data_IF_404146580925
#
_entry.id   IF_404146580925
#
_cell.length_a   1.000
_cell.length_b   1.000
_cell.length_c   1.000
_cell.angle_alpha   90.00
_cell.angle_beta   90.00
_cell.angle_gamma   90.00
#
_symmetry.space_group_name_H-M   'P 1'
#
loop_
_entity.id
_entity.type
_entity.pdbx_description
1 polymer ?
#
# COMPACT_ATOMS: atom_id res chain seq x y z
N UNK A 1 6.88 25.56 -3.25
CA UNK A 1 5.73 26.17 -2.84
C UNK A 1 4.28 25.53 -3.49
N UNK A 2 3.58 24.75 -2.96
CA UNK A 2 2.08 24.86 -3.59
C UNK A 2 1.48 25.69 -3.28
N UNK A 3 1.34 26.70 -2.82
CA UNK A 3 0.14 27.69 -2.59
C UNK A 3 0.09 28.62 -3.94
N UNK A 4 -0.97 28.70 -4.99
CA UNK A 4 -0.85 29.63 -5.80
C UNK A 4 -2.57 30.44 -5.61
N UNK A 5 -2.68 31.39 -5.00
CA UNK A 5 -4.13 31.69 -5.04
C UNK A 5 -5.30 32.03 -5.98
N UNK A 6 -4.66 31.27 -7.09
CA UNK A 6 -5.56 31.53 -8.48
C UNK A 6 -5.41 29.87 -8.60
N UNK A 7 -4.94 29.16 -7.99
CA UNK A 7 -4.69 27.58 -8.70
C UNK A 7 -4.96 26.80 -7.43
N UNK A 8 -5.68 25.61 -7.78
CA UNK A 8 -6.11 24.66 -6.85
C UNK A 8 -4.76 23.31 -7.38
N UNK A 9 -4.03 22.63 -6.79
CA UNK A 9 -4.12 21.16 -6.75
C UNK A 9 -4.85 20.31 -6.40
N UNK A 10 -5.20 19.16 -6.68
CA UNK A 10 -5.72 18.40 -6.24
C UNK A 10 -5.23 16.50 -6.33
N UNK A 11 -4.62 16.21 -5.55
CA UNK A 11 -4.38 14.83 -5.22
C UNK A 11 -5.24 13.65 -5.05
N UNK A 12 -5.28 12.69 -5.74
CA UNK A 12 -6.59 11.48 -5.64
C UNK A 12 -5.35 9.98 -5.78
N UNK A 13 -5.84 9.32 -4.64
CA UNK A 13 -5.41 8.10 -4.80
C UNK A 13 -6.80 7.26 -4.59
N UNK A 14 -6.46 6.41 -5.89
CA UNK A 14 -7.10 5.64 -6.09
C UNK A 14 -6.68 4.03 -5.47
N UNK A 15 -7.33 2.91 -4.81
CA UNK A 15 -6.71 1.44 -4.76
C UNK A 15 -8.18 1.03 -3.88
N UNK A 16 -8.15 -0.22 -4.65
CA UNK A 16 -7.61 -0.94 -5.50
C UNK A 16 -7.54 -0.57 -6.96
N UNK A 17 -6.50 -0.50 -7.55
CA UNK A 17 -6.51 -0.43 -9.18
C UNK A 17 -6.47 -1.07 -10.08
N UNK A 18 -6.41 -2.23 -9.52
CA UNK A 18 -6.05 -3.63 -10.27
C UNK A 18 -7.32 -4.65 -10.33
N UNK A 19 -7.82 -5.14 -11.49
CA UNK A 19 -8.39 -6.30 -10.88
C UNK A 19 -7.98 -7.92 -10.56
N UNK A 20 -6.81 -7.80 -10.58
CA UNK A 20 -5.77 -9.20 -10.53
C UNK A 20 -4.81 -9.05 -9.42
N UNK A 21 -4.72 -9.86 -9.05
CA UNK A 21 -3.34 -9.72 -8.29
C UNK A 21 -2.66 -11.25 -8.16
N UNK A 22 -1.60 -11.45 -8.73
CA UNK A 22 -0.74 -13.08 -8.37
C UNK A 22 -1.50 -13.56 -9.39
N UNK A 23 -2.37 -13.46 -10.23
CA UNK A 23 -3.46 -14.35 -10.90
C UNK A 23 -4.64 -14.46 -10.52
N UNK A 24 -4.94 -14.32 -9.64
CA UNK A 24 -6.32 -14.32 -8.63
C UNK A 24 -7.00 -12.72 -8.46
N UNK A 25 -8.46 -12.97 -8.98
CA UNK A 25 -9.20 -11.76 -9.02
C UNK A 25 -9.73 -11.46 -7.80
N UNK A 26 -9.69 -9.75 -8.19
CA UNK A 26 -10.63 -9.19 -6.51
C UNK A 26 -11.39 -8.98 -6.54
N UNK A 27 -12.42 -9.50 -7.66
CA UNK A 27 -14.03 -9.94 -7.74
C UNK A 27 -14.39 -10.74 -6.75
N UNK A 28 -13.63 -11.46 -6.22
CA UNK A 28 -14.03 -12.34 -4.73
C UNK A 28 -14.42 -11.60 -3.43
N UNK A 29 -14.21 -9.97 -3.60
CA UNK A 29 -14.12 -8.39 -2.26
C UNK A 29 -15.21 -7.57 -2.96
N UNK A 30 -15.60 -7.62 -4.57
CA UNK A 30 -15.94 -6.42 -4.88
C UNK A 30 -15.65 -6.37 -7.03
N UNK A 31 -16.69 -5.97 -7.41
CA UNK A 31 -16.33 -6.05 -9.01
C UNK A 31 -15.14 -4.75 -9.04
N UNK A 32 -13.98 -4.73 -9.82
CA UNK A 32 -12.78 -3.78 -9.67
C UNK A 32 -12.78 -3.80 -10.83
N UNK A 33 -12.64 -2.80 -11.58
CA UNK A 33 -12.70 -2.07 -13.09
C UNK A 33 -10.63 -2.48 -13.13
N UNK A 34 -10.00 -2.84 -14.36
CA UNK A 34 -8.90 -3.01 -14.39
C UNK A 34 -8.21 -1.56 -14.81
N UNK A 35 -7.86 -0.78 -14.03
CA UNK A 35 -7.58 0.76 -13.91
C UNK A 35 -5.91 0.74 -14.31
N UNK A 36 -5.12 -0.18 -14.14
CA UNK A 36 -3.88 -0.03 -14.28
C UNK A 36 -3.59 -0.16 -15.47
N UNK A 37 -4.24 -1.04 -16.51
CA UNK A 37 -4.18 -1.25 -17.95
C UNK A 37 -4.79 -0.11 -18.99
N UNK A 38 -5.09 1.05 -18.43
CA UNK A 38 -6.37 1.92 -19.37
C UNK A 38 -5.08 3.34 -19.54
N UNK A 39 -5.48 4.08 -20.85
CA UNK A 39 -4.45 4.82 -20.89
C UNK A 39 -4.78 6.09 -19.75
N UNK A 40 -3.97 7.06 -19.67
CA UNK A 40 -4.28 7.99 -18.94
C UNK A 40 -5.62 9.00 -19.18
N UNK A 41 -5.64 9.06 -20.11
CA UNK A 41 -6.61 9.76 -21.10
C UNK A 41 -8.32 9.31 -20.55
N UNK A 42 -8.19 8.69 -20.49
CA UNK A 42 -9.31 7.09 -20.47
C UNK A 42 -9.59 7.25 -18.30
N UNK A 43 -8.41 7.58 -17.64
CA UNK A 43 -8.40 7.71 -16.28
C UNK A 43 -8.87 8.60 -15.67
N UNK A 44 -8.76 10.01 -16.63
CA UNK A 44 -8.77 11.41 -16.11
C UNK A 44 -10.00 11.50 -16.67
N UNK A 45 -10.29 11.28 -17.68
CA UNK A 45 -11.91 11.39 -18.13
C UNK A 45 -12.78 10.80 -17.15
N UNK A 46 -12.71 9.58 -16.60
CA UNK A 46 -13.60 8.54 -15.60
C UNK A 46 -13.32 9.64 -14.36
N UNK A 47 -12.46 10.58 -14.12
CA UNK A 47 -11.80 10.86 -12.81
C UNK A 47 -12.85 12.26 -12.89
N UNK A 48 -13.21 12.72 -14.00
CA UNK A 48 -13.56 14.73 -14.09
C UNK A 48 -15.04 13.97 -14.43
N UNK A 49 -15.80 12.93 -14.77
CA UNK A 49 -17.14 12.27 -14.62
C UNK A 49 -17.64 12.10 -13.02
N UNK A 50 -16.49 11.71 -12.30
CA UNK A 50 -16.60 11.45 -11.15
C UNK A 50 -17.22 12.51 -10.34
N UNK A 51 -16.07 13.51 -10.45
CA UNK A 51 -15.79 15.47 -10.00
C UNK A 51 -17.08 15.98 -10.66
N UNK A 52 -17.74 15.86 -11.56
CA UNK A 52 -19.18 16.46 -11.87
C UNK A 52 -19.82 16.14 -11.17
N UNK A 53 -20.05 14.72 -10.50
CA UNK A 53 -21.35 14.09 -9.73
C UNK A 53 -20.78 14.78 -8.14
N UNK A 54 -19.87 14.72 -7.70
CA UNK A 54 -19.44 15.18 -6.64
C UNK A 54 -19.20 16.87 -6.01
N UNK A 55 -19.23 17.45 -7.15
CA UNK A 55 -18.76 18.87 -7.51
C UNK A 55 -19.36 19.47 -8.32
N UNK A 56 -21.00 19.54 -8.56
CA UNK A 56 -21.28 19.65 -9.92
C UNK A 56 -21.53 21.46 -10.13
N UNK A 57 -21.43 22.22 -9.02
CA UNK A 57 -21.04 23.57 -9.00
C UNK A 57 -19.72 24.14 -9.71
N UNK A 58 -19.12 23.38 -9.77
CA UNK A 58 -17.17 23.46 -10.70
C UNK A 58 -17.17 22.31 -11.58
N UNK A 59 -17.62 21.45 -11.98
CA UNK A 59 -17.47 20.82 -13.04
C UNK A 59 -18.42 20.17 -13.66
N UNK A 60 -18.63 20.00 -15.07
CA UNK A 60 -19.84 19.87 -15.81
C UNK A 60 -20.31 21.24 -16.79
N UNK A 61 -21.23 21.35 -17.92
CA UNK A 61 -21.62 21.89 -18.66
C UNK A 61 -22.55 23.17 -17.83
N UNK A 62 -23.03 22.26 -17.21
CA UNK A 62 -24.03 23.40 -16.05
C UNK A 62 -23.45 24.06 -14.83
N UNK A 63 -22.06 24.14 -14.52
CA UNK A 63 -21.32 24.54 -13.36
C UNK A 63 -21.38 26.25 -13.52
N UNK A 64 -21.98 26.48 -12.13
CA UNK A 64 -21.93 28.38 -12.19
C UNK A 64 -20.19 28.80 -11.83
N UNK A 65 -19.43 27.51 -11.39
CA UNK A 65 -17.86 28.70 -11.44
C UNK A 65 -17.48 27.22 -12.10
N UNK A 66 -17.12 26.89 -13.47
CA UNK A 66 -16.30 26.03 -14.37
C UNK A 66 -15.03 26.11 -13.71
N UNK A 67 -14.59 25.14 -13.19
CA UNK A 67 -12.91 25.06 -13.66
C UNK A 67 -12.23 23.95 -14.41
N UNK A 68 -11.33 24.96 -14.85
CA UNK A 68 -10.56 23.67 -16.24
C UNK A 68 -9.30 22.90 -15.67
N UNK A 69 -9.38 21.69 -15.83
CA UNK A 69 -7.93 21.25 -15.64
C UNK A 69 -6.85 21.78 -16.50
N UNK A 70 -5.77 22.01 -16.11
CA UNK A 70 -5.03 22.72 -16.65
C UNK A 70 -3.34 21.88 -16.93
N UNK A 71 -2.81 20.61 -16.38
CA UNK A 71 -2.18 19.64 -15.73
C UNK A 71 -2.75 18.74 -15.02
N UNK A 72 -1.93 17.30 -15.83
CA UNK A 72 -2.83 16.53 -14.88
C UNK A 72 -1.53 15.07 -14.53
N UNK A 73 -1.28 14.74 -13.99
CA UNK A 73 -0.10 13.51 -14.11
C UNK A 73 -0.66 12.15 -13.41
N UNK A 74 -0.78 10.84 -14.13
CA UNK A 74 -1.27 9.79 -13.64
C UNK A 74 -0.16 8.61 -13.66
N UNK A 75 0.02 8.45 -11.97
CA UNK A 75 1.10 7.49 -11.57
C UNK A 75 0.30 6.18 -11.26
N UNK A 76 1.11 4.95 -11.59
CA UNK A 76 0.37 4.02 -12.11
C UNK A 76 1.46 3.39 -11.19
N UNK A 77 0.70 2.13 -9.87
CA UNK A 77 1.82 1.69 -9.11
C UNK A 77 0.91 -0.03 -8.85
N UNK A 78 1.42 -0.70 -9.11
CA UNK A 78 0.69 -1.69 -9.71
C UNK A 78 0.60 -3.07 -8.72
N UNK A 79 2.04 -2.72 -7.95
CA UNK A 79 2.43 -3.44 -6.63
C UNK A 79 2.60 -2.52 -5.61
N UNK A 80 1.42 -1.82 -5.18
CA UNK A 80 1.66 -0.31 -4.23
C UNK A 80 2.27 -1.15 -2.97
N UNK A 81 1.38 -2.00 -2.56
CA UNK A 81 1.03 -2.32 -0.76
C UNK A 81 0.77 -3.85 -1.10
N UNK A 82 0.99 -4.73 0.43
CA UNK A 82 0.19 -6.01 -0.31
C UNK A 82 -0.75 -5.62 -0.21
N UNK A 83 -1.41 -7.14 -0.97
CA UNK A 83 -3.20 -7.53 -0.29
C UNK A 83 -3.18 -7.58 0.96
N UNK A 84 -3.67 -7.31 1.62
CA UNK A 84 -4.29 -7.13 2.99
C UNK A 84 -6.08 -7.98 2.66
N UNK A 85 -6.25 -9.06 2.39
CA UNK A 85 -6.78 -10.55 2.22
C UNK A 85 -7.15 -10.92 3.27
N UNK A 86 -8.44 -11.45 4.01
CA UNK A 86 -8.71 -12.05 5.44
C UNK A 86 -7.52 -13.22 5.17
N UNK A 87 -6.98 -13.51 6.01
CA UNK A 87 -5.62 -14.51 6.26
C UNK A 87 -4.47 -14.15 6.08
N UNK A 88 -4.06 -13.46 5.65
CA UNK A 88 -2.53 -13.02 5.16
C UNK A 88 -1.79 -12.41 6.08
N UNK A 89 -2.47 -12.28 7.46
CA UNK A 89 -1.45 -11.78 8.19
C UNK A 89 -0.60 -13.10 9.05
N UNK A 90 -0.62 -14.12 8.63
CA UNK A 90 0.05 -15.30 8.96
C UNK A 90 1.24 -15.41 8.09
N UNK A 91 0.90 -14.70 6.98
CA UNK A 91 2.46 -14.82 5.72
C UNK A 91 3.47 -13.73 5.68
N UNK A 92 2.91 -12.58 6.69
CA UNK A 92 3.90 -12.04 7.58
C UNK A 92 4.74 -12.01 7.99
N UNK A 93 6.41 -12.17 7.50
CA UNK A 93 7.59 -12.24 8.77
C UNK A 93 7.75 -11.62 9.43
N UNK A 94 8.32 -11.84 10.62
CA UNK A 94 8.87 -11.22 11.29
C UNK A 94 10.11 -9.99 11.51
N UNK A 95 10.66 -9.06 11.95
CA UNK A 95 12.17 -8.53 11.68
C UNK A 95 13.16 -9.35 11.85
N UNK A 96 13.03 -10.25 12.27
CA UNK A 96 13.91 -11.46 12.76
C UNK A 96 14.09 -12.28 11.53
N UNK A 97 14.74 -13.01 10.54
CA UNK A 97 14.87 -14.30 9.72
C UNK A 97 15.68 -15.26 10.80
N UNK A 98 15.68 -16.70 10.06
CA UNK A 98 16.60 -17.63 10.45
C UNK A 98 17.71 -17.60 9.90
N UNK A 99 18.23 -16.75 9.14
CA UNK A 99 19.51 -16.47 8.80
C UNK A 99 20.17 -15.56 9.91
N UNK A 100 21.55 -15.93 10.06
CA UNK A 100 22.17 -14.47 11.11
C UNK A 100 22.76 -13.56 10.53
N UNK A 101 22.61 -12.33 11.56
CA UNK A 101 22.74 -11.13 10.67
C UNK A 101 21.73 -10.65 9.52
N UNK A 102 20.83 -11.47 8.91
CA UNK A 102 20.08 -11.18 8.15
C UNK A 102 18.32 -10.41 8.80
N UNK A 103 18.30 -9.17 8.67
CA UNK A 103 16.57 -8.67 9.08
C UNK A 103 15.71 -8.30 8.26
N UNK A 104 14.22 -7.87 8.09
CA UNK A 104 13.65 -7.52 7.64
C UNK A 104 12.88 -6.13 7.67
N UNK A 105 12.97 -5.15 7.07
CA UNK A 105 12.35 -4.08 7.26
C UNK A 105 11.21 -3.45 6.11
N UNK A 106 10.49 -3.49 6.37
CA UNK A 106 8.98 -2.78 5.52
C UNK A 106 7.42 -3.30 6.16
N UNK A 107 6.47 -2.23 5.77
CA UNK A 107 5.14 -2.36 5.46
C UNK A 107 4.67 -4.03 6.11
N UNK A 108 5.23 -4.58 4.92
CA UNK A 108 4.91 -5.98 4.87
C UNK A 108 5.23 -6.94 6.00
N UNK A 109 5.97 -6.37 6.42
CA UNK A 109 6.83 -7.19 7.74
C UNK A 109 5.51 -7.34 9.04
N UNK A 110 6.07 -8.40 10.10
CA UNK A 110 4.48 -8.60 11.02
C UNK A 110 4.93 -7.48 11.95
N UNK A 111 3.85 -6.42 12.06
CA UNK A 111 3.52 -5.69 13.21
C UNK A 111 2.13 -5.40 13.20
N UNK A 112 1.91 -4.58 14.29
CA UNK A 112 0.46 -4.17 14.55
C UNK A 112 -0.53 -3.18 14.19
N UNK A 113 -0.03 -2.02 12.80
CA UNK A 113 -0.20 -1.50 12.37
C UNK A 113 -0.58 -2.35 10.68
N UNK A 114 -1.16 -1.78 9.93
CA UNK A 114 -1.69 -2.20 8.31
C UNK A 114 -0.40 -1.93 6.94
N UNK A 115 -0.33 -2.12 6.17
CA UNK A 115 0.21 -1.81 5.58
C UNK A 115 0.36 -0.56 5.00
N UNK A 116 1.34 0.65 5.79
CA UNK A 116 1.25 2.06 6.19
C UNK A 116 2.46 2.76 6.05
N UNK A 117 2.57 4.04 6.38
CA UNK A 117 3.45 4.41 6.88
C UNK A 117 4.17 4.63 7.91
N UNK A 118 3.14 4.64 9.06
CA UNK A 118 3.27 3.70 10.13
C UNK A 118 3.90 2.68 10.72
N UNK A 119 3.42 1.95 9.76
CA UNK A 119 3.82 0.33 9.71
C UNK A 119 5.69 0.17 9.34
N UNK A 120 5.70 1.11 8.39
CA UNK A 120 7.07 0.90 7.89
C UNK A 120 7.98 1.30 8.74
N UNK A 121 7.44 2.81 9.39
CA UNK A 121 8.62 3.03 10.50
C UNK A 121 9.04 2.48 11.57
N UNK A 122 7.49 1.90 12.12
CA UNK A 122 7.67 0.86 13.31
C UNK A 122 8.56 -0.59 12.97
N UNK A 123 8.00 -1.04 12.08
CA UNK A 123 9.10 -1.95 11.40
C UNK A 123 10.58 -1.46 11.36
N UNK A 124 11.18 -0.16 11.01
CA UNK A 124 12.47 -0.26 11.01
C UNK A 124 12.78 0.03 12.28
N UNK A 125 12.08 0.45 13.28
CA UNK A 125 12.29 0.83 14.73
C UNK A 125 12.45 -0.60 15.53
N UNK A 126 11.62 -1.73 14.68
CA UNK A 126 12.05 -2.27 15.67
C UNK A 126 13.25 -3.64 15.20
N UNK A 127 13.57 -3.46 13.77
CA UNK A 127 14.88 -3.76 13.53
C UNK A 127 15.87 -3.20 14.22
N UNK A 128 15.96 -1.69 14.55
CA UNK A 128 16.95 -1.05 15.11
C UNK A 128 17.24 -1.80 16.48
N UNK A 129 16.00 -1.83 17.22
CA UNK A 129 16.02 -1.94 18.47
C UNK A 129 16.45 -3.27 18.97
N UNK A 130 16.36 -4.42 18.23
CA UNK A 130 16.73 -5.70 17.80
C UNK A 130 18.19 -5.95 17.32
N UNK A 131 18.91 -5.24 16.68
CA UNK A 131 20.23 -4.72 16.49
C UNK A 131 20.98 -4.44 17.74
N UNK A 132 20.22 -3.26 18.50
CA UNK A 132 20.79 -2.69 19.37
C UNK A 132 21.22 -3.84 20.42
N UNK A 133 19.52 -4.58 20.93
CA UNK A 133 19.83 -5.40 22.08
C UNK A 133 21.22 -6.73 21.53
N UNK A 134 21.25 -7.13 20.41
CA UNK A 134 22.24 -7.91 19.48
C UNK A 134 23.62 -7.53 20.15
N UNK A 135 23.70 -6.19 20.14
CA UNK A 135 25.28 -5.73 20.28
C UNK A 135 25.45 -5.36 21.66
N UNK A 136 24.46 -5.55 22.51
CA UNK A 136 24.62 -5.41 24.02
C UNK A 136 24.45 -6.96 24.91
N UNK A 137 24.38 -7.59 24.36
CA UNK A 137 24.44 -9.29 24.66
C UNK A 137 22.88 -9.48 25.40
N UNK A 138 21.53 -8.43 24.95
CA UNK A 138 20.28 -8.56 25.72
C UNK A 138 19.70 -9.46 24.58
N UNK A 139 18.41 -10.36 25.05
CA UNK A 139 17.39 -10.77 24.37
C UNK A 139 16.54 -9.98 24.50
N UNK A 140 16.39 -9.27 22.88
CA UNK A 140 14.90 -8.93 22.75
C UNK A 140 13.57 -9.37 22.45
N UNK A 141 12.79 -9.44 23.22
CA UNK A 141 11.57 -10.07 23.54
C UNK A 141 10.92 -8.90 22.43
N UNK A 142 10.00 -9.66 21.09
CA UNK A 142 9.35 -9.25 20.11
C UNK A 142 8.11 -8.96 20.63
N UNK A 143 7.35 -7.51 20.99
CA UNK A 143 6.25 -7.20 21.55
C UNK A 143 4.89 -8.17 20.34
N UNK A 144 5.53 -8.37 19.54
CA UNK A 144 4.51 -9.00 18.11
C UNK A 144 4.62 -10.52 18.37
N UNK A 145 5.41 -11.64 19.10
CA UNK A 145 5.95 -12.82 18.88
C UNK A 145 4.84 -13.95 18.63
N UNK A 146 3.61 -13.42 19.26
CA UNK A 146 2.36 -14.54 19.51
C UNK A 146 2.16 -14.65 17.92
N UNK A 147 2.02 -14.47 17.11
CA UNK A 147 1.28 -14.75 15.67
C UNK A 147 2.15 -15.12 14.26
N UNK A 148 3.67 -14.52 15.09
CA UNK A 148 4.84 -14.96 13.62
C UNK A 148 4.74 -16.50 13.41
N UNK A 149 5.35 -15.98 12.31
CA UNK A 149 6.04 -17.28 11.14
C UNK A 149 6.96 -18.22 12.11
N UNK A 150 6.97 -19.13 12.80
CA UNK A 150 8.82 -19.56 13.26
C UNK A 150 9.13 -20.26 12.81
N UNK A 151 10.35 -20.69 13.02
CA UNK A 151 11.72 -21.18 12.14
C UNK A 151 11.05 -21.71 11.25
N UNK A 152 10.15 -23.36 11.97
CA UNK A 152 9.85 -24.00 11.12
C UNK A 152 8.57 -23.93 9.27
N UNK A 153 8.32 -22.43 9.47
CA UNK A 153 7.07 -22.33 8.91
C UNK A 153 7.61 -21.60 7.37
N UNK A 154 8.88 -21.29 7.57
CA UNK A 154 9.67 -20.46 6.67
C UNK A 154 10.34 -21.65 5.53
N UNK A 155 10.34 -22.57 5.49
CA UNK A 155 10.69 -23.83 4.16
C UNK A 155 9.70 -23.96 3.40
N UNK A 156 7.74 -23.39 3.79
CA UNK A 156 7.32 -23.94 2.93
C UNK A 156 6.35 -22.56 2.67
N UNK A 157 7.06 -21.53 2.96
CA UNK A 157 6.78 -20.10 2.74
C UNK A 157 7.83 -20.11 1.40
N UNK A 158 9.19 -20.46 1.30
CA UNK A 158 9.77 -20.32 -0.26
C UNK A 158 9.48 -21.16 -0.88
N UNK A 159 8.69 -22.36 -0.41
CA UNK A 159 7.87 -23.45 -1.80
C UNK A 159 7.00 -22.96 -2.49
N UNK A 160 6.37 -21.77 -1.61
CA UNK A 160 4.91 -21.43 -2.20
C UNK A 160 5.93 -20.00 -3.18
N UNK A 161 6.59 -19.45 -3.59
CA UNK A 161 7.03 -18.60 -4.48
C UNK A 161 7.50 -19.10 -5.64
N UNK A 162 7.43 -20.57 -5.51
CA UNK A 162 8.74 -20.91 -6.84
C UNK A 162 8.04 -21.66 -7.26
#
# INVERSE_FOLDING_TARGET
EYHDPDRSMLELVFAPAAAKFGGKSATEFGEYEDWIGRSDEDIVSATMKELEIFFPEYFGEGAANPIRLRKYKVVKTPLSVYWSRPGMQKNRPSQVTPISNFFLGGDYTFQRYLASMEGAVLSGKLVAEHLSAINEGREFQDPCSVLTIQKGDWPELVRRTS
#
